data_IF_766412638945
#
_entry.id   IF_766412638945
#
_cell.length_a   1.000
_cell.length_b   1.000
_cell.length_c   1.000
_cell.angle_alpha   90.00
_cell.angle_beta   90.00
_cell.angle_gamma   90.00
#
_symmetry.space_group_name_H-M   'P 1'
#
loop_
_entity.id
_entity.type
_entity.pdbx_description
1 polymer ?
#
# COMPACT_ATOMS: atom_id res chain seq x y z
N UNK A 1 7.66 -13.65 -4.48
CA UNK A 1 7.59 -12.58 -3.38
C UNK A 1 7.43 -11.53 -3.96
N UNK A 2 7.34 -10.47 -3.07
CA UNK A 2 7.35 -8.94 -3.00
C UNK A 2 8.44 -8.29 -2.08
N UNK A 3 9.08 -6.94 -3.18
CA UNK A 3 10.28 -6.80 -2.04
C UNK A 3 9.25 -5.82 -0.93
N UNK A 4 9.86 -5.99 0.44
CA UNK A 4 9.01 -4.56 1.06
C UNK A 4 8.58 -3.64 1.19
N UNK A 5 10.08 -2.85 0.31
CA UNK A 5 10.53 -2.00 -0.17
C UNK A 5 8.51 -1.12 -0.86
N UNK A 6 8.40 -1.72 -1.76
CA UNK A 6 6.66 -1.17 -2.46
C UNK A 6 5.62 -1.30 -1.34
N UNK A 7 5.85 -1.86 -0.25
CA UNK A 7 4.76 -1.88 0.33
C UNK A 7 5.08 -0.78 1.61
N UNK A 8 6.43 -0.65 2.21
CA UNK A 8 6.66 0.50 2.47
C UNK A 8 6.66 2.17 2.36
N UNK A 9 6.25 2.05 0.99
CA UNK A 9 5.89 3.69 0.08
C UNK A 9 4.53 3.41 0.20
N UNK A 10 3.48 2.49 0.15
CA UNK A 10 2.53 2.39 0.56
C UNK A 10 1.56 2.60 1.37
N UNK A 11 2.77 2.01 2.62
CA UNK A 11 2.39 2.52 3.78
C UNK A 11 2.77 3.96 4.85
N UNK A 12 3.54 4.52 3.56
CA UNK A 12 3.60 6.13 4.24
C UNK A 12 2.51 6.79 3.81
N UNK A 13 2.37 6.58 2.66
CA UNK A 13 1.56 7.55 1.67
C UNK A 13 -0.04 7.65 2.64
N UNK A 14 -0.11 6.21 2.81
CA UNK A 14 -1.37 6.05 3.68
C UNK A 14 -1.53 6.81 4.53
N UNK A 15 -0.60 6.69 5.67
CA UNK A 15 -0.35 7.22 6.92
C UNK A 15 -0.21 8.69 7.14
N UNK A 16 -0.30 8.88 5.83
CA UNK A 16 -0.15 10.88 5.76
C UNK A 16 -1.57 11.05 5.35
N UNK A 17 -2.13 10.40 4.74
CA UNK A 17 -3.56 10.82 5.07
C UNK A 17 -4.49 10.44 6.16
N UNK A 18 -4.47 9.95 7.11
CA UNK A 18 -4.41 9.49 8.55
C UNK A 18 -5.38 8.34 8.22
N UNK A 19 -4.87 7.49 7.60
CA UNK A 19 -5.43 6.12 7.48
C UNK A 19 -4.99 5.31 8.49
N UNK A 20 -5.35 4.69 9.46
CA UNK A 20 -4.69 3.55 10.42
C UNK A 20 -4.26 2.46 9.89
N UNK A 21 -3.17 1.67 10.20
CA UNK A 21 -2.59 0.23 10.49
C UNK A 21 -4.01 -0.58 10.04
N UNK A 22 -4.74 -0.24 10.78
CA UNK A 22 -5.65 -1.80 10.55
C UNK A 22 -6.33 -1.67 9.28
N UNK A 23 -6.86 -0.62 8.79
CA UNK A 23 -7.31 -0.57 7.83
C UNK A 23 -6.48 -1.63 6.69
N UNK A 24 -5.65 -0.73 6.49
CA UNK A 24 -4.53 -0.76 5.57
C UNK A 24 -4.33 -2.40 5.48
N UNK A 25 -3.93 -3.10 6.62
CA UNK A 25 -3.85 -4.76 6.86
C UNK A 25 -5.31 -5.72 6.85
N UNK A 26 -5.92 -4.80 6.97
CA UNK A 26 -7.21 -5.69 7.04
C UNK A 26 -7.52 -6.67 6.17
N UNK A 27 -7.73 -8.03 6.65
CA UNK A 27 -7.81 -9.39 6.05
C UNK A 27 -6.24 -10.19 5.09
N UNK A 28 -5.52 -9.84 6.04
CA UNK A 28 -3.99 -10.00 6.25
C UNK A 28 -3.30 -10.26 7.90
N UNK A 29 -2.41 -11.40 7.12
CA UNK A 29 -2.13 -11.27 8.65
C UNK A 29 -0.50 -10.55 8.58
N UNK A 30 -0.47 -9.32 7.78
CA UNK A 30 0.97 -8.44 8.21
C UNK A 30 0.64 -7.33 9.24
N UNK A 31 1.86 -7.10 9.85
CA UNK A 31 1.93 -5.81 10.42
C UNK A 31 2.88 -4.62 9.70
N UNK A 32 2.75 -3.64 10.56
CA UNK A 32 3.64 -2.84 9.86
C UNK A 32 5.37 -2.86 10.37
N UNK A 33 5.50 -4.02 11.50
CA UNK A 33 6.93 -3.99 11.99
C UNK A 33 6.94 -5.03 10.37
N UNK A 34 6.42 -6.01 10.22
CA UNK A 34 6.78 -6.97 8.98
C UNK A 34 7.28 -5.78 7.53
N UNK A 35 6.72 -4.81 7.31
CA UNK A 35 7.01 -4.12 5.78
C UNK A 35 8.14 -3.23 6.21
N UNK A 36 8.66 -2.91 7.72
CA UNK A 36 10.07 -2.40 7.59
C UNK A 36 10.76 -3.21 8.44
N UNK A 37 10.86 -4.32 8.76
CA UNK A 37 12.13 -5.37 9.51
C UNK A 37 11.78 -6.59 8.42
N UNK A 38 11.24 -6.51 7.16
CA UNK A 38 11.34 -8.30 6.73
C UNK A 38 11.92 -7.62 5.12
N UNK A 39 12.82 -8.23 4.56
CA UNK A 39 13.01 -8.05 3.17
C UNK A 39 11.98 -8.22 1.97
N UNK A 40 11.32 -9.03 2.16
CA UNK A 40 9.98 -9.49 1.26
C UNK A 40 8.94 -10.07 1.97
N UNK A 41 7.85 -9.85 1.34
CA UNK A 41 6.29 -10.37 1.99
C UNK A 41 5.88 -11.35 1.07
N UNK A 42 5.29 -12.10 1.56
CA UNK A 42 4.18 -13.13 0.47
C UNK A 42 3.47 -11.91 -0.54
N UNK A 43 3.41 -12.64 -1.92
CA UNK A 43 2.39 -11.38 -2.69
C UNK A 43 1.39 -11.81 -2.57
N UNK A 44 0.79 -12.86 -2.26
CA UNK A 44 -0.62 -12.92 -1.73
C UNK A 44 -1.61 -11.82 -0.35
N UNK A 45 -0.33 -11.81 0.37
CA UNK A 45 -0.63 -10.52 1.31
C UNK A 45 -0.78 -9.40 0.91
N UNK A 46 0.79 -9.12 -0.05
CA UNK A 46 1.15 -7.64 -0.58
C UNK A 46 -0.44 -7.79 -1.40
N UNK A 47 -1.04 -8.46 -2.09
CA UNK A 47 -2.32 -8.08 -3.25
C UNK A 47 -3.53 -7.46 -2.49
N UNK A 48 -3.52 -8.01 -1.39
CA UNK A 48 -4.51 -8.22 -0.61
C UNK A 48 -4.35 -6.54 0.15
N UNK A 49 -3.36 -5.94 0.60
CA UNK A 49 -2.97 -4.41 0.94
C UNK A 49 -3.31 -3.98 -0.15
N UNK A 50 -3.45 -4.02 -1.37
CA UNK A 50 -3.63 -3.26 -2.38
C UNK A 50 -5.01 -3.02 -3.05
N UNK A 51 -5.49 -4.07 -2.45
CA UNK A 51 -6.72 -3.81 -2.54
C UNK A 51 -7.36 -3.15 -2.06
N UNK A 52 -7.29 -3.25 -0.24
CA UNK A 52 -6.93 -2.42 0.79
C UNK A 52 -7.23 -1.11 0.26
N UNK A 53 -5.95 -0.56 -0.25
CA UNK A 53 -5.72 0.59 -0.40
C UNK A 53 -6.73 1.46 -1.51
N UNK A 54 -7.03 0.22 -2.72
CA UNK A 54 -8.06 0.66 -4.02
C UNK A 54 -9.30 1.34 -3.03
N UNK A 55 -9.77 0.16 -2.15
CA UNK A 55 -11.07 0.40 -1.53
C UNK A 55 -11.28 1.84 -0.57
N UNK A 56 -10.03 1.82 -0.49
CA UNK A 56 -9.62 3.26 1.28
C UNK A 56 -9.42 4.45 0.09
N UNK A 57 -9.07 4.51 -0.49
CA UNK A 57 -8.36 5.77 -1.73
C UNK A 57 -9.47 6.18 -2.91
N UNK A 58 -9.87 4.67 -3.04
CA UNK A 58 -10.73 5.00 -4.48
C UNK A 58 -9.57 4.72 -5.55
N UNK A 59 -9.80 4.25 -6.56
CA UNK A 59 -9.09 3.92 -7.18
C UNK A 59 -8.74 5.00 -8.45
N UNK A 60 -9.03 5.93 -8.72
CA UNK A 60 -8.87 7.01 -9.24
C UNK A 60 -7.34 7.88 -8.33
N UNK A 61 -7.68 7.81 -7.37
CA UNK A 61 -6.34 8.38 -6.53
C UNK A 61 -4.84 7.11 -6.33
N UNK A 62 -5.73 6.17 -6.24
CA UNK A 62 -4.28 4.82 -6.06
C UNK A 62 -3.72 4.88 -7.47
N UNK A 63 -4.49 5.07 -8.58
CA UNK A 63 -3.39 5.10 -10.19
C UNK A 63 -2.96 6.61 -10.42
N UNK A 64 -3.54 7.44 -9.53
CA UNK A 64 -2.64 8.63 -9.73
C UNK A 64 -1.12 8.68 -9.08
N UNK A 65 -1.24 7.82 -8.09
CA UNK A 65 0.14 7.52 -7.27
C UNK A 65 0.90 6.90 -7.30
N UNK A 66 0.39 5.62 -8.35
CA UNK A 66 1.32 4.57 -9.05
C UNK A 66 1.73 5.06 -10.22
N UNK A 67 1.00 5.98 -10.79
CA UNK A 67 1.81 5.90 -12.15
C UNK A 67 2.33 7.94 -12.69
N UNK A 68 2.52 7.93 -10.95
CA UNK A 68 2.46 10.04 -10.88
C UNK A 68 3.44 10.10 -11.59
N UNK A 69 2.93 10.56 -13.06
CA UNK A 69 3.23 11.26 -13.78
C UNK A 69 3.19 12.39 -14.08
N UNK A 70 3.79 13.80 -13.52
CA UNK A 70 3.17 15.26 -13.85
C UNK A 70 2.18 15.05 -15.15
N UNK A 71 2.90 14.38 -15.85
CA UNK A 71 1.97 14.71 -17.21
C UNK A 71 0.49 13.95 -17.81
N UNK A 72 0.19 12.74 -16.51
CA UNK A 72 -0.89 12.20 -16.59
C UNK A 72 -1.78 13.31 -16.68
N UNK A 73 -1.64 14.16 -16.23
CA UNK A 73 -3.02 15.27 -16.24
C UNK A 73 -2.78 16.39 -16.98
N UNK A 74 -2.15 15.86 -18.42
CA UNK A 74 -1.71 16.54 -19.22
C UNK A 74 -2.82 15.74 -20.22
#
# INVERSE_FOLDING_TARGET
MIKSYHARIIHRDVRSRGISDRLLFEGTSLTADDLWHTATLPTDQFLQVIRNVRALLGEEVFLSRVYSGPNIAA
#
